data_IF_483094798546
#
_entry.id   IF_483094798546
#
_cell.length_a   1.000
_cell.length_b   1.000
_cell.length_c   1.000
_cell.angle_alpha   90.00
_cell.angle_beta   90.00
_cell.angle_gamma   90.00
#
_symmetry.space_group_name_H-M   'P 1'
#
loop_
_entity.id
_entity.type
_entity.pdbx_description
1 polymer ?
#
# COMPACT_ATOMS: atom_id res chain seq x y z
N UNK A 1 6.68 -1.47 26.55
CA UNK A 1 6.49 -1.99 25.60
C UNK A 1 6.81 -1.85 25.31
N UNK A 2 6.52 -2.21 25.60
CA UNK A 2 6.75 -2.04 25.21
C UNK A 2 6.23 -2.35 24.48
N UNK A 3 6.68 -2.61 24.81
CA UNK A 3 6.23 -2.97 24.10
C UNK A 3 6.57 -3.18 23.09
N UNK A 4 6.03 -3.10 23.38
CA UNK A 4 6.31 -3.12 22.33
C UNK A 4 7.44 -3.49 21.95
N UNK A 5 7.44 -3.07 22.17
CA UNK A 5 7.84 -3.75 21.98
C UNK A 5 8.37 -3.60 21.22
N UNK A 6 8.11 -4.10 20.81
CA UNK A 6 9.19 -4.45 20.57
C UNK A 6 9.38 -3.92 20.19
N UNK A 7 10.32 -4.45 19.89
CA UNK A 7 10.30 -4.40 19.19
C UNK A 7 10.25 -3.60 18.24
N UNK A 8 11.10 -2.63 17.61
CA UNK A 8 10.47 -1.63 16.42
C UNK A 8 11.18 -2.43 15.41
N UNK A 9 11.84 -2.86 15.47
CA UNK A 9 12.82 -3.58 14.12
C UNK A 9 12.04 -4.34 13.72
N UNK A 10 10.84 -5.52 14.49
CA UNK A 10 10.19 -6.34 14.08
C UNK A 10 9.21 -6.27 13.30
N UNK A 11 8.63 -4.72 12.88
CA UNK A 11 7.39 -4.51 12.37
C UNK A 11 8.03 -5.80 11.22
N UNK A 12 6.61 -6.60 10.71
CA UNK A 12 6.18 -7.65 9.50
C UNK A 12 6.68 -6.53 8.49
N UNK A 13 7.39 -7.17 7.41
CA UNK A 13 7.79 -6.93 5.98
C UNK A 13 6.58 -6.05 5.33
N UNK A 14 5.52 -6.47 5.44
CA UNK A 14 4.28 -6.06 4.67
C UNK A 14 3.89 -4.58 5.28
N UNK A 15 3.84 -4.52 6.80
CA UNK A 15 3.78 -2.73 6.87
C UNK A 15 5.10 -1.82 6.66
N UNK A 16 5.91 -2.40 6.31
CA UNK A 16 6.87 -1.21 5.92
C UNK A 16 6.47 -1.45 4.63
N UNK A 17 6.16 -1.89 3.43
CA UNK A 17 5.78 -1.79 2.34
C UNK A 17 4.51 -1.01 2.41
N UNK A 18 3.72 -0.90 3.26
CA UNK A 18 2.43 -0.31 3.42
C UNK A 18 3.10 1.06 3.69
N UNK A 19 3.78 1.43 4.90
CA UNK A 19 4.19 2.82 5.19
C UNK A 19 4.98 3.26 3.40
N UNK A 20 5.41 2.82 3.18
CA UNK A 20 6.25 3.19 1.73
C UNK A 20 5.04 3.39 0.82
N UNK A 21 4.09 2.67 0.60
CA UNK A 21 3.01 3.19 -0.81
C UNK A 21 2.19 4.45 0.00
N UNK A 22 1.97 4.26 1.06
CA UNK A 22 1.29 5.40 2.05
C UNK A 22 2.78 7.04 1.92
N UNK A 23 3.47 6.41 1.95
CA UNK A 23 4.40 7.73 1.87
C UNK A 23 4.22 8.55 -0.01
N UNK A 24 4.20 7.70 -0.80
CA UNK A 24 4.12 8.03 -2.32
C UNK A 24 2.84 8.34 -2.38
N UNK A 25 2.11 7.79 -2.06
CA UNK A 25 0.40 8.88 -1.77
C UNK A 25 0.69 9.90 -1.28
N UNK A 26 0.87 10.32 -0.21
CA UNK A 26 1.16 11.58 0.43
C UNK A 26 1.77 12.41 -0.10
N UNK A 27 3.24 11.94 -0.94
CA UNK A 27 4.05 12.96 -1.82
C UNK A 27 3.28 13.36 -3.31
N UNK A 28 2.53 12.82 -3.75
CA UNK A 28 1.87 12.99 -4.80
C UNK A 28 2.47 12.10 -5.73
N UNK A 29 2.96 11.41 -5.39
CA UNK A 29 3.60 10.43 -6.95
C UNK A 29 2.35 9.90 -7.58
N UNK A 30 1.83 9.19 -6.46
CA UNK A 30 0.52 8.63 -7.04
C UNK A 30 -0.55 9.61 -6.83
N UNK A 31 -1.49 10.09 -7.61
CA UNK A 31 -2.46 11.30 -7.48
C UNK A 31 -4.03 10.19 -7.50
N UNK A 32 -4.91 11.14 -7.28
CA UNK A 32 -6.13 10.27 -6.57
C UNK A 32 -6.29 10.15 -8.26
N UNK A 33 -7.17 8.68 -8.17
CA UNK A 33 -7.33 8.17 -9.34
C UNK A 33 -6.51 7.47 -10.54
N UNK A 34 -4.81 7.94 -10.22
CA UNK A 34 -4.10 7.23 -10.82
C UNK A 34 -3.77 5.62 -10.78
N UNK A 35 -3.59 5.14 -11.76
CA UNK A 35 -2.85 3.73 -11.47
C UNK A 35 -1.45 3.12 -10.80
N UNK A 36 -1.61 2.55 -9.87
CA UNK A 36 -0.15 2.68 -9.13
C UNK A 36 0.29 1.28 -9.65
N UNK A 37 1.65 1.45 -9.98
CA UNK A 37 2.31 -0.05 -10.49
C UNK A 37 2.12 -1.36 -10.06
N UNK A 38 1.85 -2.38 -10.96
CA UNK A 38 1.26 -3.53 -10.56
C UNK A 38 1.93 -4.12 -9.06
N UNK A 39 1.17 -5.72 -8.44
CA UNK A 39 2.28 -5.79 -7.29
C UNK A 39 3.24 -6.20 -7.84
N UNK A 40 3.76 -7.26 -8.81
CA UNK A 40 4.68 -7.45 -9.51
C UNK A 40 5.82 -6.76 -9.51
N UNK A 41 5.15 -5.32 -10.38
CA UNK A 41 6.29 -4.24 -10.49
C UNK A 41 6.62 -3.98 -8.85
N UNK A 42 6.08 -3.25 -8.23
CA UNK A 42 6.00 -2.78 -6.50
C UNK A 42 6.95 -4.02 -5.96
N UNK A 43 6.82 -5.50 -6.09
CA UNK A 43 7.78 -6.26 -5.08
C UNK A 43 9.24 -6.17 -5.77
N UNK A 44 9.20 -6.10 -7.54
CA UNK A 44 10.53 -5.84 -8.22
C UNK A 44 10.98 -4.56 -7.22
N UNK A 45 10.16 -3.10 -7.16
CA UNK A 45 10.54 -1.94 -6.75
C UNK A 45 11.57 -2.00 -5.15
N UNK A 46 10.58 -2.33 -4.46
CA UNK A 46 10.72 -3.25 -2.46
C UNK A 46 11.66 -4.56 -2.59
N UNK A 47 12.12 -4.93 -3.40
CA UNK A 47 12.51 -6.35 -3.39
C UNK A 47 11.91 -7.51 -2.54
N UNK A 48 10.78 -7.48 -2.57
CA UNK A 48 10.25 -8.31 -1.94
C UNK A 48 9.33 -9.16 -2.21
N UNK A 49 8.60 -10.04 -1.59
CA UNK A 49 7.68 -10.98 -2.78
C UNK A 49 6.15 -10.65 -3.46
N UNK A 50 5.76 -10.63 -4.42
CA UNK A 50 4.36 -10.34 -4.14
C UNK A 50 2.97 -10.45 -3.75
N UNK A 51 3.34 -11.74 -2.71
CA UNK A 51 2.52 -11.53 -1.31
C UNK A 51 2.69 -10.31 -0.42
N UNK A 52 3.75 -10.03 -0.18
CA UNK A 52 3.92 -9.39 0.67
C UNK A 52 3.07 -8.13 0.15
N UNK A 53 3.77 -7.68 -0.90
CA UNK A 53 2.94 -6.25 -1.74
C UNK A 53 1.47 -6.91 -1.54
N UNK A 54 1.28 -7.64 -1.39
CA UNK A 54 -0.38 -7.71 -2.09
C UNK A 54 -1.38 -7.54 -0.46
N UNK A 55 -0.63 -8.11 0.24
CA UNK A 55 -1.06 -7.99 1.93
C UNK A 55 -0.86 -6.28 2.22
N UNK A 56 0.10 -5.94 1.94
CA UNK A 56 0.27 -3.97 1.97
C UNK A 56 -0.74 -3.28 1.19
N UNK A 57 -1.52 -3.81 -0.23
CA UNK A 57 -2.44 -3.17 -1.07
C UNK A 57 -3.63 -3.79 -0.42
N UNK A 58 -3.92 -4.91 0.33
CA UNK A 58 -5.21 -5.06 0.50
C UNK A 58 -5.34 -4.16 2.06
N UNK A 59 -4.36 -3.99 2.78
CA UNK A 59 -4.72 -3.21 3.92
C UNK A 59 -4.87 -2.06 3.43
N UNK A 60 -4.44 -1.45 2.52
CA UNK A 60 -4.55 -0.11 2.52
C UNK A 60 -5.97 0.22 1.50
N UNK A 61 -6.76 -1.22 0.94
CA UNK A 61 -7.55 -0.79 0.55
C UNK A 61 -8.96 -0.84 1.24
N UNK A 62 -8.34 -1.79 2.68
CA UNK A 62 -9.52 -1.86 3.64
C UNK A 62 -9.74 -0.34 4.44
N UNK A 63 -8.50 0.41 4.07
CA UNK A 63 -8.38 1.65 4.59
C UNK A 63 -8.86 2.45 3.50
N UNK A 64 -9.33 2.49 2.57
CA UNK A 64 -10.23 3.10 1.33
C UNK A 64 -8.90 4.31 0.66
N UNK A 65 -7.79 3.90 1.00
CA UNK A 65 -6.88 4.72 0.41
C UNK A 65 -6.37 3.91 -0.89
N UNK A 66 -6.76 2.76 -1.16
CA UNK A 66 -6.31 2.20 -2.95
C UNK A 66 -7.42 1.30 -3.40
N UNK A 67 -7.88 1.41 -4.44
CA UNK A 67 -9.04 0.83 -4.82
C UNK A 67 -8.44 -0.34 -5.63
N UNK A 68 -9.25 -1.73 -5.30
CA UNK A 68 -8.63 -2.55 -6.82
C UNK A 68 -9.81 -2.62 -7.67
N UNK A 69 -9.52 -2.56 -8.96
CA UNK A 69 -10.29 -2.51 -9.90
C UNK A 69 -9.88 -3.84 -10.41
N UNK A 70 -11.15 -5.13 -10.66
CA UNK A 70 -10.69 -6.57 -11.33
C UNK A 70 -10.25 -6.08 -12.64
N UNK A 71 -9.35 -6.93 -12.97
CA UNK A 71 -8.74 -6.69 -14.20
C UNK A 71 -7.80 -5.72 -14.88
N UNK A 72 -8.19 -4.56 -14.21
CA UNK A 72 -7.61 -3.26 -14.49
C UNK A 72 -6.49 -3.11 -13.59
N UNK A 73 -6.13 -3.54 -12.08
CA UNK A 73 -5.04 -3.15 -11.55
C UNK A 73 -5.76 -2.45 -10.41
N UNK A 74 -4.75 -1.93 -9.51
CA UNK A 74 -5.17 -1.15 -8.36
C UNK A 74 -5.12 0.37 -8.53
N UNK A 75 -5.47 1.21 -8.16
CA UNK A 75 -5.87 2.54 -8.16
C UNK A 75 -6.03 3.39 -7.35
N UNK A 76 -5.27 4.63 -6.90
CA UNK A 76 -5.11 5.65 -5.93
C UNK A 76 -6.90 5.81 -5.50
N UNK A 77 -7.56 5.53 -4.49
CA UNK A 77 -8.93 6.19 -4.16
C UNK A 77 -9.15 7.98 -4.19
N UNK A 78 -10.42 8.21 -5.07
CA UNK A 78 -10.91 9.53 -5.31
C UNK A 78 -11.11 10.54 -4.14
N UNK A 79 -11.50 11.52 -3.91
CA UNK A 79 -12.10 12.10 -2.60
C UNK A 79 -13.17 11.24 -3.00
N UNK A 80 -13.87 11.23 -3.84
CA UNK A 80 -15.52 10.44 -3.40
C UNK A 80 -15.24 8.85 -2.79
N UNK A 81 -14.28 8.59 -2.82
CA UNK A 81 -13.77 7.08 -2.73
C UNK A 81 -13.79 7.12 -1.55
N UNK A 82 -13.10 7.80 -0.85
CA UNK A 82 -12.51 8.43 0.87
C UNK A 82 -13.88 8.57 1.45
N UNK A 83 -14.66 9.20 1.52
CA UNK A 83 -15.60 9.88 1.90
C UNK A 83 -16.52 8.67 2.06
N UNK A 84 -17.01 8.76 2.97
CA UNK A 84 -17.83 7.50 3.21
C UNK A 84 -19.25 7.57 4.10
#
# INVERSE_FOLDING_TARGET
ASTESGGPAFSPLYQQIKALITRSLQSGEWKPGEAIPSEMDLAARYRVSQGTVRKAIDELAAENLLVRRQGKGTYVSTHAEQQI
#
